data_IF_213378925658
#
_entry.id   IF_213378925658
#
_cell.length_a   1.000
_cell.length_b   1.000
_cell.length_c   1.000
_cell.angle_alpha   90.00
_cell.angle_beta   90.00
_cell.angle_gamma   90.00
#
_symmetry.space_group_name_H-M   'P 1'
#
loop_
_entity.id
_entity.type
_entity.pdbx_description
1 polymer ?
#
# COMPACT_ATOMS: atom_id res chain seq x y z
N UNK A 1 -26.76 -13.10 6.95
CA UNK A 1 -26.36 -11.69 7.41
C UNK A 1 -25.67 -11.15 6.68
N UNK A 2 -25.79 -9.85 6.01
CA UNK A 2 -25.31 -8.96 4.57
C UNK A 2 -24.35 -8.43 4.62
N UNK A 3 -22.69 -8.67 4.05
CA UNK A 3 -21.63 -8.01 3.78
C UNK A 3 -21.96 -6.69 3.26
N UNK A 4 -22.66 -5.99 3.52
CA UNK A 4 -22.97 -4.35 2.83
C UNK A 4 -22.76 -3.39 3.68
N UNK A 5 -21.61 -3.67 4.95
CA UNK A 5 -21.18 -2.44 5.70
C UNK A 5 -20.01 -2.72 6.10
N UNK A 6 -18.71 -3.40 5.57
CA UNK A 6 -17.38 -3.62 5.55
C UNK A 6 -17.14 -2.81 4.94
N UNK A 7 -16.69 -1.58 4.90
CA UNK A 7 -15.90 -1.02 4.23
C UNK A 7 -15.15 -1.74 3.06
N UNK A 8 -15.91 -1.03 1.75
CA UNK A 8 -15.19 -1.92 0.59
C UNK A 8 -13.41 -1.61 0.42
N UNK A 9 -12.71 -2.52 0.23
CA UNK A 9 -11.58 -2.66 -0.28
C UNK A 9 -10.86 -3.59 -0.96
N UNK A 10 -9.64 -4.16 -1.27
CA UNK A 10 -8.81 -4.98 -1.81
C UNK A 10 -9.74 -6.05 -1.64
N UNK A 11 -10.00 -6.64 -0.43
CA UNK A 11 -10.53 -8.21 -0.13
C UNK A 11 -11.75 -8.46 -0.78
N UNK A 12 -13.03 -7.39 -0.53
CA UNK A 12 -14.28 -7.76 -1.34
C UNK A 12 -14.17 -7.79 -2.76
N UNK A 13 -13.17 -7.71 -3.31
CA UNK A 13 -12.62 -7.92 -4.80
C UNK A 13 -12.54 -9.10 -4.80
N UNK A 14 -11.55 -9.94 -3.99
CA UNK A 14 -11.33 -10.82 -4.04
C UNK A 14 -12.38 -12.06 -3.71
N UNK A 15 -13.37 -11.56 -3.01
CA UNK A 15 -14.31 -12.21 -2.57
C UNK A 15 -15.29 -12.45 -4.15
N UNK A 16 -15.68 -10.80 -4.52
CA UNK A 16 -16.09 -10.85 -6.08
C UNK A 16 -15.72 -11.57 -6.78
N UNK A 17 -14.67 -11.64 -7.10
CA UNK A 17 -13.80 -12.44 -8.31
C UNK A 17 -14.09 -14.13 -8.06
N UNK A 18 -13.98 -14.55 -6.79
CA UNK A 18 -13.94 -15.62 -6.86
C UNK A 18 -15.49 -16.39 -6.65
N UNK A 19 -16.48 -15.64 -6.41
CA UNK A 19 -18.51 -15.67 -6.69
C UNK A 19 -18.19 -15.90 -8.09
N UNK A 20 -17.39 -14.77 -9.01
CA UNK A 20 -18.49 -14.86 -10.19
C UNK A 20 -17.42 -16.02 -10.99
N UNK A 21 -16.32 -16.67 -10.76
CA UNK A 21 -15.42 -17.87 -11.41
C UNK A 21 -16.01 -18.83 -11.18
N UNK A 22 -16.20 -19.17 -9.58
CA UNK A 22 -17.08 -20.48 -9.62
C UNK A 22 -18.09 -21.03 -10.19
N UNK A 23 -18.75 -19.78 -10.39
CA UNK A 23 -19.99 -20.49 -11.12
C UNK A 23 -20.01 -20.52 -12.45
N UNK A 24 -18.94 -19.58 -13.02
CA UNK A 24 -18.69 -20.23 -14.56
C UNK A 24 -17.42 -21.22 -15.10
N UNK A 25 -16.65 -21.56 -14.37
CA UNK A 25 -15.54 -22.59 -13.71
C UNK A 25 -15.07 -23.28 -12.91
N UNK A 26 -16.05 -24.31 -12.61
CA UNK A 26 -16.36 -25.47 -12.02
C UNK A 26 -16.63 -25.42 -10.33
N UNK A 27 -17.62 -25.96 -10.10
CA UNK A 27 -18.48 -26.26 -8.84
C UNK A 27 -17.45 -26.22 -7.62
N UNK A 28 -18.13 -26.06 -6.06
CA UNK A 28 -17.79 -26.08 -5.11
C UNK A 28 -16.44 -26.17 -4.84
N UNK A 29 -15.41 -26.85 -5.09
CA UNK A 29 -14.52 -27.77 -5.17
C UNK A 29 -13.12 -26.56 -5.33
N UNK A 30 -13.64 -25.49 -6.47
CA UNK A 30 -12.72 -24.90 -7.39
C UNK A 30 -12.65 -23.86 -6.66
N UNK A 31 -13.62 -23.21 -5.47
CA UNK A 31 -13.76 -21.69 -4.59
C UNK A 31 -12.23 -21.41 -4.05
N UNK A 32 -11.91 -22.87 -3.43
CA UNK A 32 -10.33 -22.15 -2.58
C UNK A 32 -9.18 -22.07 -3.71
N UNK A 33 -9.41 -22.55 -4.79
CA UNK A 33 -8.54 -22.03 -5.65
C UNK A 33 -8.58 -20.54 -6.31
N UNK A 34 -9.68 -20.71 -6.18
CA UNK A 34 -10.08 -18.57 -7.22
C UNK A 34 -10.30 -17.78 -6.18
N UNK A 35 -10.44 -18.02 -4.92
CA UNK A 35 -9.78 -17.05 -3.74
C UNK A 35 -8.49 -16.60 -3.65
N UNK A 36 -8.11 -18.17 -3.86
CA UNK A 36 -6.13 -17.75 -3.07
C UNK A 36 -5.79 -16.98 -4.32
N UNK A 37 -6.11 -17.32 -5.64
CA UNK A 37 -5.55 -16.63 -7.01
C UNK A 37 -6.08 -15.01 -7.20
N UNK A 38 -7.20 -15.04 -6.39
CA UNK A 38 -8.05 -13.48 -6.39
C UNK A 38 -6.80 -12.66 -4.96
N UNK A 39 -6.23 -12.98 -4.22
CA UNK A 39 -5.71 -12.70 -3.18
C UNK A 39 -4.36 -12.38 -3.78
N UNK A 40 -3.57 -13.19 -4.61
CA UNK A 40 -1.94 -13.14 -5.13
C UNK A 40 -2.35 -11.90 -5.93
N UNK A 41 -3.25 -11.85 -6.75
CA UNK A 41 -3.64 -10.55 -7.84
C UNK A 41 -3.58 -9.41 -6.89
N UNK A 42 -4.17 -9.31 -6.12
CA UNK A 42 -4.39 -8.19 -5.13
C UNK A 42 -3.02 -7.68 -4.39
N UNK A 43 -2.35 -8.66 -4.10
CA UNK A 43 -0.95 -8.47 -3.10
C UNK A 43 -0.04 -8.01 -3.97
N UNK A 44 0.09 -8.35 -5.74
CA UNK A 44 0.68 -8.17 -6.79
C UNK A 44 0.19 -6.19 -6.88
N UNK A 45 -1.15 -6.02 -6.57
CA UNK A 45 -1.50 -4.43 -7.18
C UNK A 45 -0.79 -3.83 -6.00
N UNK A 46 -1.28 -4.13 -4.52
CA UNK A 46 -0.71 -3.41 -3.19
C UNK A 46 0.96 -3.45 -3.59
N UNK A 47 1.67 -4.23 -3.77
CA UNK A 47 2.99 -4.54 -3.55
C UNK A 47 3.75 -3.40 -5.49
N UNK A 48 2.85 -3.39 -6.47
CA UNK A 48 3.47 -2.44 -7.14
C UNK A 48 3.19 -0.80 -7.00
N UNK A 49 2.08 -0.91 -6.14
CA UNK A 49 1.45 0.54 -5.70
C UNK A 49 2.60 1.06 -4.22
N UNK A 50 2.95 0.23 -3.41
CA UNK A 50 3.83 0.08 -2.73
C UNK A 50 5.42 0.62 -3.54
N UNK A 51 5.71 -0.50 -4.02
CA UNK A 51 7.22 -0.14 -4.78
C UNK A 51 7.29 1.28 -5.25
N UNK A 52 6.29 1.18 -6.06
CA UNK A 52 6.14 3.04 -6.62
C UNK A 52 6.28 3.75 -6.05
N UNK A 53 5.16 4.14 -4.53
CA UNK A 53 5.02 5.00 -3.80
C UNK A 53 6.83 5.05 -2.72
N UNK A 54 7.02 3.64 -2.63
CA UNK A 54 8.25 3.94 -2.00
C UNK A 54 9.83 4.57 -2.79
N UNK A 55 9.78 4.15 -3.80
CA UNK A 55 10.36 5.27 -5.10
C UNK A 55 10.21 6.59 -4.76
N UNK A 56 8.89 6.53 -4.56
CA UNK A 56 8.34 8.00 -5.23
C UNK A 56 9.19 8.68 -4.17
N UNK A 57 9.08 8.15 -2.78
CA UNK A 57 9.40 8.62 -1.08
C UNK A 57 10.57 9.06 -1.19
N UNK A 58 11.39 8.18 -1.93
CA UNK A 58 12.50 8.35 -1.68
C UNK A 58 13.39 9.45 -2.54
N UNK A 59 12.83 9.66 -3.78
CA UNK A 59 12.78 11.53 -4.50
C UNK A 59 12.42 12.61 -3.77
N UNK A 60 11.50 12.31 -2.65
CA UNK A 60 11.09 13.32 -2.18
C UNK A 60 12.06 13.98 -1.17
N UNK A 61 12.06 12.98 -0.11
CA UNK A 61 13.24 12.94 0.86
C UNK A 61 14.60 13.71 0.52
N UNK A 62 15.08 12.83 -0.93
CA UNK A 62 16.16 13.53 -1.19
C UNK A 62 16.52 14.62 -1.72
N UNK A 63 15.11 15.53 -2.21
CA UNK A 63 14.74 17.01 -2.91
C UNK A 63 14.56 17.57 -1.38
N UNK A 64 13.84 17.37 -0.55
CA UNK A 64 13.90 17.99 0.78
C UNK A 64 14.98 18.05 1.28
N UNK A 65 15.75 17.05 1.29
CA UNK A 65 17.58 16.54 1.78
C UNK A 65 18.34 17.69 1.14
N UNK A 66 18.19 17.65 -0.06
CA UNK A 66 19.09 18.66 -1.17
C UNK A 66 18.81 19.94 -0.67
N UNK A 67 18.14 20.39 -0.43
CA UNK A 67 17.65 22.26 -0.29
C UNK A 67 18.23 22.25 1.09
N UNK A 68 18.20 21.39 2.31
CA UNK A 68 18.66 21.97 3.46
C UNK A 68 20.16 21.79 3.24
N UNK A 69 20.60 20.30 2.33
CA UNK A 69 21.88 20.25 2.29
C UNK A 69 22.69 19.93 1.11
N UNK A 70 23.41 21.01 0.05
CA UNK A 70 23.23 20.49 -1.20
C UNK A 70 24.13 19.35 -1.88
N UNK A 71 25.26 18.33 -0.61
CA UNK A 71 25.46 17.18 -1.31
C UNK A 71 24.68 16.08 -1.04
N UNK A 72 23.63 16.21 0.26
CA UNK A 72 22.59 15.23 0.20
C UNK A 72 21.80 15.52 -0.57
N UNK A 73 21.73 16.08 -1.64
CA UNK A 73 20.67 16.14 -2.79
C UNK A 73 21.42 15.34 -3.76
N UNK A 74 22.71 14.48 -3.61
CA UNK A 74 23.21 13.67 -4.60
C UNK A 74 22.99 12.49 -4.66
N UNK A 75 22.24 12.17 -6.03
CA UNK A 75 21.57 10.93 -6.00
C UNK A 75 22.71 9.50 -6.31
N UNK A 76 24.08 10.17 -6.34
CA UNK A 76 25.09 9.42 -6.94
C UNK A 76 25.85 9.09 -6.05
N UNK A 77 25.49 9.25 -4.78
CA UNK A 77 26.19 9.11 -3.33
C UNK A 77 25.57 8.50 -2.48
N UNK A 78 26.61 7.52 -2.50
CA UNK A 78 25.81 6.00 -1.77
C UNK A 78 25.71 6.15 -0.39
N UNK A 79 25.88 7.11 0.52
CA UNK A 79 25.58 7.40 1.67
C UNK A 79 24.72 7.77 1.99
N UNK A 80 24.24 9.12 1.04
CA UNK A 80 22.97 9.59 1.14
C UNK A 80 21.87 9.34 0.63
N UNK A 81 22.24 8.35 -0.27
CA UNK A 81 20.96 7.33 -0.84
C UNK A 81 20.60 6.23 0.57
N UNK A 82 21.84 6.15 0.69
CA UNK A 82 21.13 5.23 2.23
C UNK A 82 20.23 6.03 3.06
N UNK A 83 20.51 6.82 3.52
CA UNK A 83 19.99 7.56 4.49
C UNK A 83 18.84 8.21 3.90
N UNK A 84 18.55 8.50 2.95
CA UNK A 84 17.40 8.80 2.09
C UNK A 84 16.46 7.42 2.12
N UNK A 85 16.50 6.37 1.57
CA UNK A 85 16.16 5.56 1.86
C UNK A 85 15.77 5.08 3.48
N UNK A 86 16.58 4.68 4.38
CA UNK A 86 16.12 4.63 5.61
C UNK A 86 15.21 5.67 5.97
N UNK A 87 15.59 6.73 5.95
CA UNK A 87 13.97 7.99 6.25
C UNK A 87 13.01 7.56 5.51
N UNK A 88 12.87 7.09 4.41
CA UNK A 88 11.64 6.52 3.55
C UNK A 88 10.64 5.13 4.18
N UNK A 89 11.68 4.32 4.38
CA UNK A 89 11.47 2.80 5.68
C UNK A 89 10.62 3.13 6.99
N UNK A 90 11.38 4.72 7.22
CA UNK A 90 10.76 4.87 9.16
C UNK A 90 9.50 5.32 8.69
N UNK A 91 9.64 6.29 7.85
CA UNK A 91 8.54 7.18 7.23
C UNK A 91 6.89 5.91 7.14
N UNK A 92 7.11 5.14 6.19
CA UNK A 92 6.61 4.19 6.20
C UNK A 92 6.07 3.17 7.00
N UNK A 93 6.91 2.75 7.83
CA UNK A 93 6.54 2.20 9.58
C UNK A 93 6.33 2.92 10.31
N UNK A 94 6.51 4.12 10.33
CA UNK A 94 5.39 5.04 11.59
C UNK A 94 4.29 5.27 10.78
N UNK A 95 3.30 5.26 9.21
CA UNK A 95 2.14 4.89 9.18
C UNK A 95 1.51 3.91 9.44
N UNK A 96 2.01 2.57 9.40
CA UNK A 96 1.79 1.43 9.69
C UNK A 96 1.83 1.25 11.36
N UNK A 97 2.68 1.94 11.87
CA UNK A 97 3.17 1.86 13.58
C UNK A 97 1.40 2.71 14.00
N UNK A 98 1.14 3.63 13.10
CA UNK A 98 -0.03 4.54 13.59
C UNK A 98 -1.28 3.90 13.21
N UNK A 99 -1.30 3.14 12.05
CA UNK A 99 -2.72 2.46 11.48
C UNK A 99 -2.62 0.81 12.24
N UNK A 100 -1.89 0.23 12.85
CA UNK A 100 -1.90 -0.59 14.23
C UNK A 100 -2.27 -0.37 15.42
N UNK A 101 -2.33 0.91 15.97
CA UNK A 101 -2.28 1.05 17.52
C UNK A 101 -3.43 1.94 17.46
N UNK A 102 -4.02 3.09 16.22
CA UNK A 102 -5.53 3.94 16.51
C UNK A 102 -6.50 2.87 16.28
N UNK A 103 -7.60 2.67 17.33
CA UNK A 103 -8.85 1.96 17.08
C UNK A 103 -9.72 2.24 16.21
N UNK A 104 -9.52 3.02 14.65
CA UNK A 104 -10.25 3.48 14.24
C UNK A 104 -8.67 2.96 12.82
N UNK A 105 -8.04 2.89 12.80
CA UNK A 105 -6.92 2.23 11.71
C UNK A 105 -6.34 3.65 10.78
N UNK A 106 -6.06 4.46 11.56
CA UNK A 106 -5.66 5.91 10.66
C UNK A 106 -6.33 6.64 10.06
N UNK A 107 -8.01 6.28 9.98
CA UNK A 107 -8.88 6.83 8.95
C UNK A 107 -8.27 8.36 8.77
N UNK A 108 -8.43 9.01 10.14
CA UNK A 108 -8.39 10.58 10.72
C UNK A 108 -6.98 11.07 10.17
N UNK A 109 -5.68 10.21 9.77
CA UNK A 109 -4.57 10.80 9.23
C UNK A 109 -4.32 10.39 8.17
N UNK A 110 -4.77 9.38 7.41
CA UNK A 110 -5.20 8.91 6.03
C UNK A 110 -6.21 9.86 5.53
N UNK A 111 -7.55 9.78 5.65
CA UNK A 111 -8.32 10.81 4.85
C UNK A 111 -8.18 12.19 4.33
N UNK A 112 -7.69 13.06 5.33
CA UNK A 112 -6.94 14.83 5.02
C UNK A 112 -5.54 14.14 3.78
N UNK A 113 -5.09 13.32 4.21
CA UNK A 113 -3.73 13.44 3.31
C UNK A 113 -4.69 12.65 1.63
N UNK A 114 -5.06 11.75 1.70
CA UNK A 114 -5.87 11.21 0.20
C UNK A 114 -7.02 11.85 -0.24
N UNK A 115 -8.08 12.28 0.32
CA UNK A 115 -9.22 12.88 0.71
C UNK A 115 -9.06 14.75 -0.11
N UNK A 116 -8.46 15.35 0.54
CA UNK A 116 -8.22 16.36 0.72
C UNK A 116 -7.39 16.80 -0.69
N UNK A 117 -6.78 15.78 -1.36
CA UNK A 117 -5.75 15.88 -2.38
C UNK A 117 -6.33 15.36 -3.68
N UNK A 118 -8.07 15.54 -3.85
CA UNK A 118 -8.73 15.05 -5.10
C UNK A 118 -9.67 16.03 -5.21
#
# INVERSE_FOLDING_TARGET
HTILSRTGGAPTFAIGVALILHELFGGVDLMAFWYHFAILFEALFILTAVDAGTRACRFMVQDILGNVYKPLGDIHNYPAGLLATALSVAGWGYFLYQGAIDPKGGIYTLWPLFGVSN
#
